data_IF_950027110643
#
_entry.id   IF_950027110643
#
_cell.length_a   1.000
_cell.length_b   1.000
_cell.length_c   1.000
_cell.angle_alpha   90.00
_cell.angle_beta   90.00
_cell.angle_gamma   90.00
#
_symmetry.space_group_name_H-M   'P 1'
#
loop_
_entity.id
_entity.type
_entity.pdbx_description
1 polymer ?
#
# COMPACT_ATOMS: atom_id res chain seq x y z
N UNK A 1 -2.16 23.94 -13.89
CA UNK A 1 -3.14 24.34 -15.06
C UNK A 1 -2.92 25.75 -14.94
N UNK A 2 -1.96 26.08 -16.32
CA UNK A 2 -1.66 27.42 -16.90
C UNK A 2 -2.24 28.63 -17.27
N UNK A 3 -2.33 29.65 -17.14
CA UNK A 3 -3.25 30.78 -17.71
C UNK A 3 -2.44 30.82 -19.28
N UNK A 4 -3.18 30.17 -19.88
CA UNK A 4 -2.70 30.07 -21.33
C UNK A 4 -3.54 29.99 -22.56
N UNK A 5 -3.66 30.47 -23.53
CA UNK A 5 -4.92 30.13 -24.84
C UNK A 5 -4.59 28.80 -24.89
N UNK A 6 -5.88 28.22 -25.65
CA UNK A 6 -6.32 27.10 -25.98
C UNK A 6 -5.16 26.98 -27.20
N UNK A 7 -4.27 25.68 -27.02
CA UNK A 7 -3.52 25.49 -27.69
C UNK A 7 -4.03 24.41 -29.50
N UNK A 8 -5.28 23.87 -29.21
CA UNK A 8 -6.01 23.68 -30.33
C UNK A 8 -7.44 23.92 -30.42
N UNK A 9 -8.26 23.62 -31.47
CA UNK A 9 -9.43 23.73 -31.84
C UNK A 9 -10.00 22.52 -31.34
N UNK A 10 -10.91 22.16 -30.93
CA UNK A 10 -11.60 20.62 -31.30
C UNK A 10 -13.35 20.56 -31.90
N UNK A 11 -13.24 19.99 -32.41
CA UNK A 11 -14.91 19.81 -33.47
C UNK A 11 -15.56 18.51 -32.98
N UNK A 12 -16.56 18.75 -33.05
CA UNK A 12 -17.84 17.21 -32.54
C UNK A 12 -17.92 16.91 -34.12
N UNK A 13 -17.05 15.81 -34.36
CA UNK A 13 -17.64 14.65 -35.15
C UNK A 13 -18.71 14.27 -35.99
N UNK A 14 -19.06 14.02 -34.44
CA UNK A 14 -20.62 13.09 -34.47
C UNK A 14 -21.86 13.87 -33.19
N UNK A 15 -23.00 13.92 -33.27
CA UNK A 15 -23.90 14.25 -32.68
C UNK A 15 -23.42 13.63 -31.34
N UNK A 16 -23.32 14.34 -30.18
CA UNK A 16 -23.03 13.82 -28.64
C UNK A 16 -23.72 14.81 -27.94
N UNK A 17 -23.38 14.51 -26.38
CA UNK A 17 -23.06 15.10 -25.02
C UNK A 17 -22.15 15.22 -24.61
N UNK A 18 -21.45 16.22 -24.08
CA UNK A 18 -20.80 17.05 -23.12
C UNK A 18 -20.29 17.02 -21.91
N UNK A 19 -19.74 16.43 -21.23
CA UNK A 19 -20.18 17.47 -19.65
C UNK A 19 -18.90 18.46 -19.49
N UNK A 20 -19.59 19.32 -19.37
CA UNK A 20 -18.34 20.92 -19.09
C UNK A 20 -18.40 21.11 -17.48
N UNK A 21 -16.48 21.37 -17.10
CA UNK A 21 -16.52 22.28 -15.82
C UNK A 21 -16.13 23.35 -15.89
N UNK A 22 -16.22 24.20 -15.15
CA UNK A 22 -15.35 25.93 -15.04
C UNK A 22 -14.38 24.96 -14.41
N UNK A 23 -13.09 26.53 -14.97
CA UNK A 23 -11.74 26.22 -13.94
C UNK A 23 -11.75 26.61 -12.69
N UNK A 24 -13.15 27.13 -12.38
CA UNK A 24 -13.59 27.38 -11.09
C UNK A 24 -14.14 26.10 -9.98
N UNK A 25 -15.12 25.74 -10.58
CA UNK A 25 -15.31 24.71 -10.52
C UNK A 25 -14.57 23.32 -10.16
N UNK A 26 -13.53 22.96 -11.08
CA UNK A 26 -12.90 21.98 -10.85
C UNK A 26 -11.55 22.45 -10.08
N UNK A 27 -10.77 23.60 -10.01
CA UNK A 27 -10.07 24.14 -8.27
C UNK A 27 -10.27 23.76 -7.29
N UNK A 28 -12.09 24.43 -7.14
CA UNK A 28 -12.65 23.92 -6.15
C UNK A 28 -13.23 22.43 -5.59
N UNK A 29 -13.01 21.19 -6.38
CA UNK A 29 -13.29 20.23 -6.48
C UNK A 29 -12.14 19.22 -6.23
N UNK A 30 -11.66 19.21 -7.36
CA UNK A 30 -10.66 18.45 -8.05
C UNK A 30 -9.22 19.11 -6.85
N UNK A 31 -8.69 20.09 -7.19
CA UNK A 31 -7.56 20.56 -6.32
C UNK A 31 -7.68 20.66 -4.69
N UNK A 32 -8.83 20.47 -4.18
CA UNK A 32 -9.33 20.38 -2.36
C UNK A 32 -9.27 18.92 -2.63
N UNK A 33 -9.59 18.30 -3.50
CA UNK A 33 -9.88 16.70 -2.65
C UNK A 33 -8.52 16.14 -2.84
N UNK A 34 -7.41 16.53 -3.91
CA UNK A 34 -6.02 16.05 -3.61
C UNK A 34 -5.40 16.56 -2.33
N UNK A 35 -5.65 17.93 -2.27
CA UNK A 35 -4.93 18.50 -0.78
C UNK A 35 -5.34 17.54 0.13
N UNK A 36 -6.63 17.48 0.72
CA UNK A 36 -7.18 16.82 1.83
C UNK A 36 -6.55 15.36 1.88
N UNK A 37 -6.60 14.78 0.40
CA UNK A 37 -6.26 13.54 0.82
C UNK A 37 -4.64 13.51 0.91
N UNK A 38 -4.19 14.16 0.68
CA UNK A 38 -2.52 14.52 0.67
C UNK A 38 -2.25 15.03 2.47
N UNK A 39 -3.07 15.64 3.22
CA UNK A 39 -3.11 15.85 4.62
C UNK A 39 -3.59 14.56 5.05
N UNK A 40 -4.15 14.08 4.82
CA UNK A 40 -5.07 12.76 5.47
C UNK A 40 -3.44 11.79 5.27
N UNK A 41 -2.57 11.86 4.45
CA UNK A 41 -1.87 10.38 4.49
C UNK A 41 -0.88 11.09 4.95
N UNK A 42 -0.06 12.38 5.05
CA UNK A 42 0.87 12.88 5.46
C UNK A 42 0.74 13.07 6.89
N UNK A 43 -0.23 13.18 7.59
CA UNK A 43 -0.20 12.80 8.89
C UNK A 43 0.04 10.74 9.58
N UNK A 44 -0.29 10.33 8.33
CA UNK A 44 -0.15 8.75 8.42
C UNK A 44 1.30 8.26 7.90
N UNK A 45 1.55 8.92 7.28
CA UNK A 45 3.46 8.62 6.96
C UNK A 45 4.13 9.19 7.77
N UNK A 46 4.02 9.74 8.72
CA UNK A 46 4.54 10.45 9.41
C UNK A 46 4.62 9.25 10.89
N UNK A 47 3.83 8.51 11.06
CA UNK A 47 3.75 7.62 12.40
C UNK A 47 4.03 6.42 11.69
N UNK A 48 4.10 6.21 10.78
CA UNK A 48 4.71 4.72 10.66
C UNK A 48 6.12 4.86 10.19
N UNK A 49 7.07 3.42 11.19
CA UNK A 49 8.42 4.16 11.47
C UNK A 49 9.37 3.71 9.83
N UNK A 50 9.19 2.65 9.00
CA UNK A 50 9.55 2.51 7.59
C UNK A 50 9.83 4.05 7.30
N UNK A 51 8.47 5.16 7.24
CA UNK A 51 8.62 6.37 6.39
C UNK A 51 9.87 7.39 6.90
N UNK A 52 10.08 7.13 8.51
CA UNK A 52 10.62 8.22 9.06
C UNK A 52 12.12 9.00 8.14
N UNK A 53 12.49 7.89 7.31
CA UNK A 53 13.94 7.77 6.32
C UNK A 53 13.39 8.64 5.57
N UNK A 54 12.11 9.23 4.65
CA UNK A 54 11.82 9.60 3.31
C UNK A 54 12.29 10.89 3.36
N UNK A 55 12.52 11.67 2.70
CA UNK A 55 12.28 13.22 2.36
C UNK A 55 11.30 13.91 2.45
N UNK A 56 11.00 15.18 2.15
CA UNK A 56 9.73 15.42 2.29
C UNK A 56 8.58 15.20 1.12
N UNK A 57 9.67 15.81 -0.45
CA UNK A 57 9.16 15.60 -1.44
C UNK A 57 8.87 13.59 -1.79
N UNK A 58 9.41 12.76 -1.36
CA UNK A 58 9.15 11.21 -1.38
C UNK A 58 7.67 11.34 -0.69
N UNK A 59 7.46 11.81 0.54
CA UNK A 59 6.71 11.35 1.61
C UNK A 59 4.91 11.71 0.55
N UNK A 60 5.70 13.41 -0.30
CA UNK A 60 4.33 13.72 -0.53
C UNK A 60 3.93 12.65 -2.02
N UNK A 61 4.97 12.38 -2.80
CA UNK A 61 4.42 11.36 -3.75
C UNK A 61 4.10 10.12 -3.45
N UNK A 62 4.60 9.57 -2.00
CA UNK A 62 4.18 8.32 -1.41
C UNK A 62 2.56 8.67 -1.42
N UNK A 63 2.26 10.01 -0.78
CA UNK A 63 0.81 10.53 -0.20
C UNK A 63 -0.06 10.55 -1.81
N UNK A 64 0.73 10.31 -2.81
CA UNK A 64 -0.29 10.79 -4.01
C UNK A 64 -0.22 9.15 -4.59
N UNK A 65 0.62 8.04 -4.23
CA UNK A 65 0.66 6.76 -5.35
C UNK A 65 -0.56 5.84 -3.93
N UNK A 66 -0.73 6.11 -2.94
CA UNK A 66 -1.62 5.27 -2.04
C UNK A 66 -3.26 5.57 -2.63
N UNK A 67 -3.72 4.22 -2.32
CA UNK A 67 -5.17 4.44 -2.71
C UNK A 67 -6.03 3.10 -1.49
N UNK A 68 -6.31 4.22 -1.07
CA UNK A 68 -7.70 3.81 0.32
C UNK A 68 -8.69 2.43 -0.33
N UNK A 69 -8.38 1.18 0.25
CA UNK A 69 -9.12 0.28 0.35
C UNK A 69 -9.64 -0.33 1.48
N UNK A 70 -11.12 -0.43 1.69
CA UNK A 70 -12.19 -1.06 2.86
C UNK A 70 -12.37 -2.32 2.69
N UNK A 71 -12.49 -2.68 4.34
CA UNK A 71 -13.00 -4.49 4.47
C UNK A 71 -13.77 -4.09 5.51
N UNK A 72 -14.81 -4.90 5.52
CA UNK A 72 -15.18 -5.23 6.55
C UNK A 72 -14.63 -6.45 7.53
N UNK A 73 -15.20 -6.88 8.68
CA UNK A 73 -15.20 -8.12 9.86
C UNK A 73 -14.94 -9.45 8.68
N UNK A 74 -13.96 -10.32 9.08
CA UNK A 74 -13.96 -11.24 8.09
C UNK A 74 -13.05 -11.66 6.64
N UNK A 75 -13.14 -9.96 6.15
CA UNK A 75 -12.95 -10.28 4.58
C UNK A 75 -11.48 -10.53 4.54
N UNK A 76 -10.91 -11.34 3.64
CA UNK A 76 -9.49 -11.54 2.61
C UNK A 76 -9.26 -10.56 2.03
N UNK A 77 -7.86 -10.06 2.53
CA UNK A 77 -7.15 -8.86 2.43
C UNK A 77 -5.90 -9.61 1.33
N UNK A 78 -5.32 -10.55 1.48
CA UNK A 78 -4.34 -11.10 1.04
C UNK A 78 -4.90 -13.10 1.00
N UNK A 79 -4.47 -13.88 -0.15
CA UNK A 79 -4.84 -14.55 0.44
C UNK A 79 -3.07 -15.89 -0.22
N UNK A 80 -2.94 -16.56 1.17
CA UNK A 80 -1.29 -17.37 0.63
C UNK A 80 -1.43 -18.24 -0.51
N UNK A 81 -0.23 -17.90 -1.09
CA UNK A 81 0.03 -18.52 -2.06
C UNK A 81 -0.14 -17.88 -3.35
N UNK A 82 -1.03 -16.50 -3.60
CA UNK A 82 -1.18 -15.74 -4.46
C UNK A 82 0.30 -14.97 -4.71
N UNK A 83 -0.11 -14.31 -6.05
CA UNK A 83 0.68 -13.55 -6.57
C UNK A 83 1.10 -11.81 -6.12
N UNK A 84 2.25 -11.38 -5.19
CA UNK A 84 2.11 -10.57 -4.75
C UNK A 84 1.37 -8.75 -6.09
N UNK A 85 0.32 -7.95 -5.63
CA UNK A 85 -0.04 -6.95 -5.95
C UNK A 85 0.65 -5.57 -5.47
N UNK A 86 0.76 -5.74 -4.69
CA UNK A 86 1.30 -4.24 -3.10
C UNK A 86 1.77 -4.82 -2.08
N UNK A 87 2.23 -3.72 -1.87
CA UNK A 87 1.96 -3.54 0.07
C UNK A 87 0.65 -2.60 0.52
N UNK A 88 0.49 -3.44 1.89
CA UNK A 88 -0.65 -3.24 2.90
C UNK A 88 0.05 -2.17 3.80
N UNK A 89 -1.17 -1.07 3.86
CA UNK A 89 -0.39 -0.39 5.46
C UNK A 89 -1.84 -0.15 6.21
N UNK A 90 -1.93 -0.45 7.76
CA UNK A 90 -3.10 -0.41 8.27
C UNK A 90 -3.45 1.12 8.59
N UNK A 91 -4.57 1.84 7.68
CA UNK A 91 -4.86 3.15 8.39
C UNK A 91 -5.73 3.28 9.89
N UNK A 92 -6.22 2.09 9.77
CA UNK A 92 -7.32 2.05 11.12
C UNK A 92 -8.09 0.50 10.86
N UNK A 93 -8.11 0.46 12.36
CA UNK A 93 -8.85 -1.32 12.50
C UNK A 93 -7.49 -2.14 12.62
N UNK A 94 -7.63 -3.13 12.83
CA UNK A 94 -7.19 -4.43 12.73
C UNK A 94 -7.05 -5.59 12.15
N UNK A 95 -5.87 -6.05 11.46
CA UNK A 95 -5.39 -6.85 10.82
C UNK A 95 -4.95 -8.31 10.99
N UNK A 96 -5.26 -9.18 11.10
CA UNK A 96 -4.69 -10.60 11.20
C UNK A 96 -4.06 -11.69 10.31
N UNK A 97 -2.96 -12.03 10.83
CA UNK A 97 -2.26 -12.92 9.80
C UNK A 97 -1.92 -14.17 9.92
N UNK A 98 -2.35 -14.71 8.71
CA UNK A 98 -2.82 -16.44 9.41
C UNK A 98 -2.17 -17.24 8.50
N UNK A 99 -1.67 -18.04 8.70
CA UNK A 99 -0.51 -19.13 7.91
C UNK A 99 -1.00 -20.83 8.08
N UNK A 100 -1.57 -21.06 6.59
CA UNK A 100 -2.42 -22.40 6.72
C UNK A 100 -0.89 -22.95 6.26
N UNK A 101 -0.90 -24.60 7.22
CA UNK A 101 0.22 -25.28 7.35
C UNK A 101 -0.56 -27.08 7.14
N UNK A 102 -0.14 -27.47 6.62
CA UNK A 102 -1.28 -29.07 6.76
C UNK A 102 -2.87 -28.85 7.17
N UNK A 103 -3.17 -28.10 6.23
CA UNK A 103 -5.01 -27.47 6.75
C UNK A 103 -4.86 -27.43 8.05
N UNK A 104 -4.16 -27.10 8.80
CA UNK A 104 -4.15 -26.26 10.13
C UNK A 104 -3.81 -24.51 10.22
N UNK A 105 -4.52 -23.72 10.33
CA UNK A 105 -4.09 -22.42 10.27
C UNK A 105 -4.02 -21.84 11.75
N UNK A 106 -2.82 -21.10 11.94
CA UNK A 106 -2.31 -20.84 12.79
C UNK A 106 -2.07 -19.08 12.63
N UNK A 107 -2.70 -18.17 13.67
CA UNK A 107 -2.12 -16.80 13.39
C UNK A 107 -1.14 -16.87 13.80
N UNK A 108 -0.19 -15.79 13.10
CA UNK A 108 1.18 -15.14 13.15
C UNK A 108 1.28 -14.12 14.25
N UNK A 109 0.66 -13.55 13.26
CA UNK A 109 0.51 -11.99 13.94
C UNK A 109 -0.61 -11.27 14.02
N UNK A 110 -0.88 -10.20 15.09
CA UNK A 110 -2.26 -9.37 14.66
C UNK A 110 -1.53 -7.73 14.64
N UNK A 111 -1.94 -6.99 13.69
CA UNK A 111 -1.57 -5.44 13.13
C UNK A 111 -2.36 -4.38 13.51
N UNK A 112 -2.31 -3.31 13.99
CA UNK A 112 -2.75 -2.46 13.98
C UNK A 112 -2.57 -0.84 13.15
N UNK A 113 -2.80 -0.05 13.57
CA UNK A 113 -2.63 0.95 13.09
C UNK A 113 -1.03 1.39 13.02
N UNK A 114 -0.89 1.70 11.48
CA UNK A 114 0.73 2.18 11.56
C UNK A 114 1.71 0.81 11.10
N UNK A 115 0.60 -0.47 11.15
CA UNK A 115 1.23 -1.46 11.07
C UNK A 115 1.34 -1.60 9.32
N UNK A 116 1.99 -3.26 8.89
CA UNK A 116 2.29 -3.44 7.21
C UNK A 116 2.53 -4.24 6.78
N UNK A 117 2.12 -4.97 5.67
CA UNK A 117 1.85 -6.29 5.58
C UNK A 117 2.25 -6.42 3.91
N UNK A 118 2.82 -7.77 3.66
CA UNK A 118 2.80 -8.00 2.35
C UNK A 118 3.79 -7.72 1.70
N UNK A 119 4.67 -7.29 2.46
CA UNK A 119 6.14 -6.58 2.27
C UNK A 119 6.88 -8.09 1.21
N UNK A 120 7.23 -9.21 1.81
CA UNK A 120 7.60 -10.26 2.07
C UNK A 120 7.47 -10.32 0.76
N UNK A 121 6.92 -11.09 -0.18
CA UNK A 121 6.39 -11.39 -1.51
C UNK A 121 7.17 -10.43 -2.31
N UNK A 122 7.16 -9.20 -2.33
CA UNK A 122 7.42 -7.85 -3.21
C UNK A 122 9.07 -7.88 -3.03
N UNK A 123 9.87 -8.07 -1.94
CA UNK A 123 11.00 -8.39 -1.32
C UNK A 123 11.89 -9.64 -1.73
N UNK A 124 11.05 -10.72 -1.47
CA UNK A 124 11.67 -12.21 -1.94
C UNK A 124 11.40 -12.54 -3.71
N UNK A 125 10.39 -11.87 -4.40
CA UNK A 125 9.71 -11.92 -5.67
C UNK A 125 9.01 -13.60 -5.80
N UNK A 126 8.72 -14.46 -4.16
CA UNK A 126 7.70 -14.90 -3.90
C UNK A 126 6.19 -15.08 -4.07
N UNK A 127 5.73 -16.21 -3.98
CA UNK A 127 3.94 -15.70 -3.55
C UNK A 127 4.06 -15.06 -2.36
N UNK A 128 2.49 -15.13 -2.11
CA UNK A 128 2.50 -14.88 -0.60
C UNK A 128 2.51 -15.84 0.44
N UNK A 129 3.20 -15.74 1.47
CA UNK A 129 3.81 -16.33 2.58
C UNK A 129 2.57 -16.88 3.34
N UNK A 130 1.82 -15.96 3.73
CA UNK A 130 0.55 -16.08 4.64
C UNK A 130 -0.69 -15.25 3.72
N UNK A 131 -1.86 -15.41 4.58
CA UNK A 131 -3.05 -15.01 4.57
C UNK A 131 -3.12 -13.56 5.19
N UNK A 132 -4.32 -12.80 4.80
CA UNK A 132 -4.36 -11.75 6.05
C UNK A 132 -6.06 -11.78 5.84
N UNK A 133 -6.89 -11.32 7.11
CA UNK A 133 -7.79 -10.87 7.46
C UNK A 133 -7.79 -9.93 7.98
N UNK A 134 -9.01 -8.99 7.45
CA UNK A 134 -9.85 -8.13 8.26
C UNK A 134 -10.18 -8.54 9.69
N UNK A 135 -9.76 -8.07 11.17
CA UNK A 135 -9.97 -8.54 12.03
C UNK A 135 -10.74 -7.51 13.04
N UNK A 136 -10.93 -6.34 12.72
CA UNK A 136 -12.31 -5.54 13.45
C UNK A 136 -13.57 -5.23 11.95
N UNK A 137 -14.65 -4.37 12.19
CA UNK A 137 -15.63 -4.43 12.11
C UNK A 137 -15.56 -3.71 10.81
N UNK A 138 -14.45 -2.77 10.63
CA UNK A 138 -13.96 -1.92 9.86
C UNK A 138 -12.53 -1.73 9.82
N UNK A 139 -11.79 -2.30 8.52
CA UNK A 139 -10.06 -2.14 8.15
C UNK A 139 -9.81 -0.91 7.16
N UNK A 140 -9.34 0.14 7.17
CA UNK A 140 -9.10 0.99 6.01
C UNK A 140 -7.39 0.88 6.29
N UNK A 141 -7.65 0.45 4.81
CA UNK A 141 -5.65 0.24 4.43
C UNK A 141 -5.20 1.38 3.09
N UNK A 142 -4.27 1.88 3.34
CA UNK A 142 -3.54 2.57 2.29
C UNK A 142 -2.85 1.12 1.81
N UNK A 143 -3.20 0.88 0.61
CA UNK A 143 -2.75 -0.11 -0.71
C UNK A 143 -1.42 0.86 -1.18
N UNK A 144 -0.22 0.13 -1.52
CA UNK A 144 1.02 0.54 -2.59
C UNK A 144 1.00 -0.34 -3.49
N UNK A 145 0.96 -0.23 -4.65
CA UNK A 145 1.18 -1.01 -5.76
C UNK A 145 2.72 -1.64 -5.91
N UNK A 146 2.96 -2.41 -6.96
CA UNK A 146 4.40 -3.20 -7.01
C UNK A 146 5.13 -2.04 -7.74
N UNK A 147 4.69 -1.40 -8.50
CA UNK A 147 5.70 -0.40 -9.29
C UNK A 147 5.95 0.94 -8.29
N UNK A 148 4.80 1.70 -7.60
CA UNK A 148 4.64 2.49 -6.60
C UNK A 148 5.95 1.97 -5.42
N UNK A 149 5.47 0.84 -5.26
CA UNK A 149 6.28 0.31 -4.07
C UNK A 149 8.27 0.30 -4.47
N UNK A 150 8.62 -0.33 -5.75
CA UNK A 150 9.74 -0.45 -6.31
C UNK A 150 10.12 1.06 -6.48
N UNK A 151 9.46 2.35 -6.69
CA UNK A 151 10.20 3.44 -7.33
C UNK A 151 10.12 4.32 -6.08
N UNK A 152 9.15 4.50 -5.11
CA UNK A 152 8.79 4.78 -4.12
C UNK A 152 10.21 4.65 -2.85
N UNK A 153 9.75 3.58 -2.41
CA UNK A 153 10.20 2.75 -1.40
C UNK A 153 11.67 1.66 -1.66
N UNK A 154 12.34 2.13 -2.85
CA UNK A 154 13.60 1.46 -2.94
C UNK A 154 14.43 1.87 -1.83
N UNK A 155 14.72 3.32 -1.12
CA UNK A 155 15.86 3.20 -0.16
C UNK A 155 15.54 2.58 1.32
N UNK A 156 14.00 2.70 0.90
CA UNK A 156 13.48 1.96 2.52
C UNK A 156 13.74 0.38 2.34
N UNK A 157 14.03 -0.18 0.90
CA UNK A 157 14.35 -1.85 1.23
C UNK A 157 15.28 -2.35 1.74
N UNK A 158 16.64 -1.31 2.04
CA UNK A 158 17.83 -1.09 2.55
C UNK A 158 17.25 -1.73 4.59
N UNK A 159 16.60 -0.43 4.54
CA UNK A 159 16.14 -0.78 6.40
C UNK A 159 14.72 -1.50 6.11
N UNK A 160 14.57 -2.34 5.28
CA UNK A 160 12.92 -3.38 5.68
C UNK A 160 14.26 -4.32 5.41
N UNK A 161 15.14 -4.46 4.96
CA UNK A 161 16.08 -5.95 4.69
C UNK A 161 16.95 -5.75 6.36
N UNK A 162 17.33 -4.94 6.65
CA UNK A 162 17.82 -4.72 8.01
C UNK A 162 17.25 -4.78 9.40
N UNK A 163 15.74 -4.90 9.18
CA UNK A 163 14.77 -4.95 10.21
C UNK A 163 14.85 -6.75 9.81
N UNK A 164 15.06 -7.38 8.59
CA UNK A 164 15.01 -8.51 8.19
C UNK A 164 15.58 -9.66 9.55
N UNK A 165 16.99 -9.13 10.28
CA UNK A 165 17.18 -9.68 11.06
C UNK A 165 16.92 -10.41 12.25
N UNK A 166 15.81 -9.17 12.74
CA UNK A 166 14.72 -9.30 13.90
C UNK A 166 13.27 -10.56 13.09
N UNK A 167 13.27 -10.17 11.73
CA UNK A 167 12.61 -11.16 11.30
C UNK A 167 12.80 -12.69 11.05
N UNK A 168 14.45 -12.69 11.17
CA UNK A 168 15.16 -14.13 10.55
C UNK A 168 14.06 -15.34 11.41
N UNK A 169 13.80 -14.89 12.71
CA UNK A 169 12.98 -15.90 13.66
C UNK A 169 12.11 -16.37 13.43
N UNK A 170 11.08 -14.91 12.80
CA UNK A 170 9.88 -15.10 11.88
C UNK A 170 9.57 -16.32 10.86
N UNK A 171 10.73 -15.45 10.08
CA UNK A 171 10.44 -16.10 8.61
C UNK A 171 11.12 -17.56 8.54
N UNK A 172 12.13 -17.60 9.55
CA UNK A 172 12.06 -19.26 9.80
C UNK A 172 10.88 -19.89 10.55
N UNK A 173 10.29 -19.26 11.26
CA UNK A 173 8.53 -20.23 11.14
C UNK A 173 7.86 -20.03 10.13
N UNK A 174 7.93 -19.12 9.59
CA UNK A 174 7.18 -18.61 8.53
C UNK A 174 7.29 -19.62 6.63
N UNK A 175 8.52 -20.04 6.88
CA UNK A 175 9.34 -20.77 5.92
C UNK A 175 9.94 -22.12 6.45
N UNK A 176 9.56 -22.66 7.48
CA UNK A 176 10.06 -23.88 7.48
C UNK A 176 11.28 -24.22 7.92
N UNK A 177 12.68 -23.41 7.44
CA UNK A 177 14.23 -23.42 7.19
C UNK A 177 14.73 -22.61 6.49
N UNK A 178 15.89 -22.15 7.52
CA UNK A 178 17.02 -21.10 7.45
C UNK A 178 17.42 -21.04 5.66
N UNK A 179 17.71 -22.33 5.22
CA UNK A 179 17.73 -22.53 3.71
C UNK A 179 16.84 -21.88 2.25
N UNK A 180 15.48 -21.55 3.19
CA UNK A 180 14.76 -20.91 2.53
C UNK A 180 15.26 -19.10 2.23
N UNK A 181 15.72 -18.91 2.99
CA UNK A 181 15.68 -17.58 3.62
C UNK A 181 17.26 -17.07 3.07
N UNK A 182 18.43 -18.04 3.27
CA UNK A 182 19.69 -17.38 2.13
C UNK A 182 19.58 -17.32 0.89
N UNK A 183 18.49 -17.32 0.19
CA UNK A 183 18.43 -16.80 -0.95
C UNK A 183 18.30 -15.30 -1.42
N UNK A 184 18.66 -14.64 -0.77
CA UNK A 184 17.88 -12.95 -0.31
C UNK A 184 19.07 -12.01 -0.18
N UNK A 185 20.35 -12.56 -0.36
CA UNK A 185 21.56 -11.98 -0.89
C UNK A 185 22.20 -11.59 -2.21
#
# INVERSE_FOLDING_TARGET
MYNMPRAATVHATTKGSLWAMSRQTFRRIVLKRAFMKRKEYESFIEKVEIFKFLEYYEKMSLSDAFMARYYNYGDLIIKQGDQADGMYFVQEGFVRIVKEENGQEQELSRLDKGGYFGELALITKKPRAASAYAASPEVKIAFLDVLAFERLLGPCMNIMKRNFNHYEDQLVKLFGSKSNVTDLR
#
